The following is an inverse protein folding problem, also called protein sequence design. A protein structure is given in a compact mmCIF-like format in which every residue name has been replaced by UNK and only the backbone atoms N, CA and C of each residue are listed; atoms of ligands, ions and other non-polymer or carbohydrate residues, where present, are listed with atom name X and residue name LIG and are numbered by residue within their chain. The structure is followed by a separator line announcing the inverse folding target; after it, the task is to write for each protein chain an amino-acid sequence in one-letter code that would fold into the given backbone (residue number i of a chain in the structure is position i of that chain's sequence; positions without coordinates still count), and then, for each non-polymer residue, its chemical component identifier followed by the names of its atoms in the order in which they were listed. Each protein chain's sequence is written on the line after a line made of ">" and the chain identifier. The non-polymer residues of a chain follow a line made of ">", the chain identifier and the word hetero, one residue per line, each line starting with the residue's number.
data_IF_512970592580
#
_entry.id   IF_512970592580
#
_cell.length_a   1.000
_cell.length_b   1.000
_cell.length_c   1.000
_cell.angle_alpha   90.00
_cell.angle_beta   90.00
_cell.angle_gamma   90.00
#
_symmetry.space_group_name_H-M   'P 1'
#
loop_
_entity.id
_entity.type
_entity.pdbx_description
1 polymer ?
#
# COMPACT_ATOMS: atom_id res chain seq x y z
N UNK A 1 -10.70 3.56 13.36
CA UNK A 1 -10.40 3.11 11.98
C UNK A 1 -9.73 1.92 11.00
N UNK A 2 -10.79 0.99 10.43
CA UNK A 2 -10.15 -0.31 10.02
C UNK A 2 -8.98 -0.45 8.85
N UNK A 3 -7.92 -0.71 9.79
CA UNK A 3 -6.75 -0.71 9.58
C UNK A 3 -6.44 -1.64 8.12
N UNK A 4 -7.07 -2.79 8.31
CA UNK A 4 -7.12 -3.72 7.57
C UNK A 4 -8.09 -3.25 6.10
N UNK A 5 -8.81 -2.91 6.02
CA UNK A 5 -9.92 -1.79 4.99
C UNK A 5 -9.02 -0.74 4.22
N UNK A 6 -7.87 -0.02 5.14
CA UNK A 6 -6.95 0.96 4.85
C UNK A 6 -6.35 0.21 3.79
N UNK A 7 -5.49 -0.58 4.09
CA UNK A 7 -4.22 -1.06 3.33
C UNK A 7 -5.03 -1.87 2.36
N UNK A 8 -6.31 -2.54 1.49
CA UNK A 8 -7.22 -3.12 0.73
C UNK A 8 -7.14 -1.66 0.07
N UNK A 9 -7.64 -0.23 0.23
CA UNK A 9 -8.28 0.87 -0.20
C UNK A 9 -6.88 1.24 -0.97
N UNK A 10 -5.73 1.25 -0.39
CA UNK A 10 -4.27 1.77 -0.72
C UNK A 10 -3.83 1.03 -1.76
N UNK A 11 -3.91 -0.84 -1.78
CA UNK A 11 -3.63 -1.38 -2.82
C UNK A 11 -4.58 -1.22 -4.30
N UNK A 12 -5.75 -1.31 -4.13
CA UNK A 12 -6.72 -0.48 -4.63
C UNK A 12 -6.66 0.61 -5.68
N UNK A 13 -6.88 1.73 -5.15
CA UNK A 13 -5.56 3.32 -6.17
C UNK A 13 -5.05 2.85 -6.71
N UNK A 14 -3.74 1.88 -6.75
CA UNK A 14 -2.73 1.32 -7.50
C UNK A 14 -3.06 0.85 -8.36
N UNK A 15 -4.17 0.07 -8.18
CA UNK A 15 -4.41 -0.96 -9.58
C UNK A 15 -3.95 -2.29 -9.55
N UNK A 16 -3.08 -2.08 -8.56
CA UNK A 16 -2.38 -3.76 -8.30
C UNK A 16 -2.98 -4.81 -7.55
N UNK A 17 -2.80 -6.01 -8.26
CA UNK A 17 -2.50 -7.15 -7.23
C UNK A 17 -1.82 -7.10 -6.26
N UNK A 18 -2.27 -8.53 -5.35
CA UNK A 18 -1.23 -8.29 -3.95
C UNK A 18 0.10 -8.99 -4.30
N UNK A 19 0.64 -9.77 -5.68
CA UNK A 19 2.06 -10.05 -5.58
C UNK A 19 2.75 -8.50 -6.92
N UNK A 20 1.76 -7.93 -7.13
CA UNK A 20 2.09 -6.48 -7.73
C UNK A 20 2.51 -5.76 -6.87
N UNK A 21 1.45 -5.40 -5.68
CA UNK A 21 1.57 -4.38 -4.40
C UNK A 21 2.90 -4.90 -3.65
N UNK A 22 3.08 -5.77 -3.26
CA UNK A 22 4.44 -7.01 -2.62
C UNK A 22 5.42 -6.74 -3.10
N UNK A 23 5.62 -6.50 -4.53
CA UNK A 23 7.14 -6.17 -5.50
C UNK A 23 7.05 -4.61 -5.11
N UNK A 24 6.17 -3.57 -5.45
CA UNK A 24 5.59 -2.59 -5.30
C UNK A 24 6.31 -1.27 -3.79
N UNK A 25 5.78 -2.12 -2.54
CA UNK A 25 5.80 -1.64 -1.26
C UNK A 25 6.91 -2.60 -0.47
N UNK A 26 7.57 -3.46 -0.93
CA UNK A 26 9.04 -4.38 -0.64
C UNK A 26 7.70 -5.72 0.56
N UNK A 27 6.90 -5.38 0.83
CA UNK A 27 5.88 -5.86 2.14
C UNK A 27 5.96 -7.16 1.29
N UNK A 28 5.91 -8.49 2.31
CA UNK A 28 5.95 -9.95 1.61
C UNK A 28 4.57 -9.94 1.11
N UNK A 29 4.33 -10.77 0.08
CA UNK A 29 2.84 -10.79 -0.38
C UNK A 29 1.86 -11.64 0.79
N UNK A 30 1.79 -12.79 1.83
CA UNK A 30 1.66 -13.31 2.64
C UNK A 30 1.24 -12.03 3.95
N UNK A 31 2.09 -11.44 4.19
CA UNK A 31 1.87 -10.02 5.21
C UNK A 31 0.56 -9.14 5.19
N UNK A 32 0.63 -8.98 3.38
CA UNK A 32 -0.53 -8.32 2.83
C UNK A 32 -1.65 -9.06 2.75
N UNK A 33 -1.57 -10.09 3.21
CA UNK A 33 -2.78 -10.94 2.78
C UNK A 33 -3.56 -11.27 4.32
N UNK A 34 -2.25 -11.28 5.11
CA UNK A 34 -2.56 -11.30 6.98
C UNK A 34 -3.34 -9.94 7.25
N UNK A 35 -2.82 -9.24 6.67
CA UNK A 35 -3.15 -7.60 7.16
C UNK A 35 -4.91 -7.78 6.88
N UNK A 36 -5.16 -7.84 5.11
CA UNK A 36 -5.93 -7.34 4.57
C UNK A 36 -7.61 -8.54 4.62
N UNK A 37 -7.16 -9.64 5.13
CA UNK A 37 -8.13 -10.50 5.55
C UNK A 37 -8.13 -9.92 7.47
N UNK A 38 -7.35 -9.12 8.02
CA UNK A 38 -7.66 -9.04 9.17
C UNK A 38 -6.93 -10.19 10.30
N UNK A 39 -6.17 -10.96 9.83
CA UNK A 39 -5.35 -11.90 10.62
C UNK A 39 -4.13 -11.15 11.28
N UNK A 40 -3.91 -10.00 10.95
CA UNK A 40 -3.15 -9.42 11.79
C UNK A 40 -3.12 -7.83 11.61
N UNK A 41 -2.85 -6.79 12.63
CA UNK A 41 -3.24 -5.62 12.47
C UNK A 41 -1.71 -4.72 12.34
N UNK A 42 -1.15 -4.89 10.60
CA UNK A 42 -0.36 -3.54 10.83
C UNK A 42 0.26 -1.99 11.98
N UNK A 43 1.43 -2.21 12.04
CA UNK A 43 1.64 -1.15 13.06
C UNK A 43 0.42 0.52 12.12
N UNK A 44 0.20 1.00 12.95
CA UNK A 44 -0.56 2.30 12.50
C UNK A 44 0.15 2.98 11.52
N UNK A 45 1.51 3.23 12.05
CA UNK A 45 2.28 3.93 10.80
C UNK A 45 2.39 3.53 9.40
N UNK A 46 1.72 2.15 9.47
CA UNK A 46 2.26 1.10 7.90
C UNK A 46 0.94 2.32 6.67
N UNK A 47 0.16 2.22 7.16
CA UNK A 47 -0.62 2.48 5.84
C UNK A 47 -0.22 4.14 5.33
N UNK A 48 0.11 4.93 6.24
CA UNK A 48 0.70 6.32 6.53
C UNK A 48 1.84 6.60 5.48
N UNK A 49 3.08 5.29 5.89
CA UNK A 49 3.65 5.25 5.23
C UNK A 49 4.30 4.70 3.96
N UNK A 50 2.72 4.43 3.36
CA UNK A 50 2.98 3.47 2.13
C UNK A 50 2.00 4.85 1.17
N UNK A 51 1.14 5.11 1.78
CA UNK A 51 0.41 6.52 0.99
C UNK A 51 1.32 7.87 0.88
N UNK A 52 2.47 7.81 1.69
CA UNK A 52 3.67 8.87 1.34
C UNK A 52 4.40 8.14 0.39
N UNK A 53 4.47 6.66 0.24
CA UNK A 53 5.35 6.38 -1.25
C UNK A 53 4.45 6.31 -2.50
N UNK A 54 3.31 6.11 -2.58
CA UNK A 54 2.22 6.66 -3.33
C UNK A 54 2.40 7.87 -3.72
N UNK A 55 2.30 9.06 -3.01
CA UNK A 55 1.93 10.27 -3.38
C UNK A 55 3.18 11.03 -3.71
N UNK A 56 4.84 10.34 -3.23
CA UNK A 56 6.03 11.10 -3.95
C UNK A 56 6.33 10.41 -5.34
N UNK A 57 5.90 9.01 -5.67
CA UNK A 57 5.57 8.56 -7.18
C UNK A 57 4.64 9.77 -7.71
N UNK A 58 3.36 9.74 -7.68
CA UNK A 58 2.54 11.12 -7.88
C UNK A 58 3.22 12.29 -8.58
N UNK A 59 4.11 12.54 -7.44
CA UNK A 59 5.10 14.18 -7.64
C UNK A 59 5.73 13.64 -8.81
N UNK A 60 6.43 12.65 -8.04
CA UNK A 60 7.78 12.25 -9.28
C UNK A 60 7.64 12.20 -10.79
N UNK A 61 6.40 11.67 -10.83
CA UNK A 61 5.75 11.51 -12.52
C UNK A 61 5.14 12.38 -13.19
N UNK A 62 4.60 14.11 -11.94
CA UNK A 62 4.33 15.01 -12.71
C UNK A 62 5.48 15.79 -13.01
N UNK A 63 6.80 15.74 -11.80
CA UNK A 63 7.79 16.59 -11.92
C UNK A 63 8.69 16.22 -13.91
N UNK A 64 8.84 14.19 -13.70
CA UNK A 64 9.16 14.05 -15.10
C UNK A 64 8.77 14.37 -16.15
N UNK A 65 7.58 14.60 -16.34
CA UNK A 65 6.11 14.91 -17.59
C UNK A 65 6.29 16.44 -17.79
N UNK A 66 6.74 17.67 -16.59
CA UNK A 66 6.87 18.84 -17.36
C UNK A 66 8.32 19.51 -17.66
#
# INVERSE_FOLDING_TARGET
>A
MDIAKRIRELRESADENRTEFSKHTGIPVRTIEDWESGRRTPPEYIPRLIAYQMEYEKLVKKIKKG
#
